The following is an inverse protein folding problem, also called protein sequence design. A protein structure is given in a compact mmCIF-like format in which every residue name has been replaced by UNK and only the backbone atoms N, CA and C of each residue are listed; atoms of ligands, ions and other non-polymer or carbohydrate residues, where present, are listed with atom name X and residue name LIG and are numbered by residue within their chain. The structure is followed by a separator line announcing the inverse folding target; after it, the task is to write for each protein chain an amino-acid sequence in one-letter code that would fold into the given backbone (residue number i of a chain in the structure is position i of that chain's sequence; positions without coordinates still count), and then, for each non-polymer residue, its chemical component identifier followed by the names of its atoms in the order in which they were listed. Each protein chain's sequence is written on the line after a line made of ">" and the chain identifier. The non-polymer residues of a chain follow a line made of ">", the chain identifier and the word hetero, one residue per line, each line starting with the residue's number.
data_IF_170975292156
#
_entry.id   IF_170975292156
#
_cell.length_a   1.000
_cell.length_b   1.000
_cell.length_c   1.000
_cell.angle_alpha   90.00
_cell.angle_beta   90.00
_cell.angle_gamma   90.00
#
_symmetry.space_group_name_H-M   'P 1'
#
loop_
_entity.id
_entity.type
_entity.pdbx_description
1 polymer ?
#
# COMPACT_ATOMS: atom_id res chain seq x y z
N UNK A 1 19.87 -2.38 -1.42
CA UNK A 1 18.72 -2.33 -1.28
C UNK A 1 17.88 -3.44 -2.19
N UNK A 2 17.06 -4.84 -1.55
CA UNK A 2 16.07 -5.39 -2.55
C UNK A 2 14.74 -5.14 -3.16
N UNK A 3 14.74 -5.22 -4.07
CA UNK A 3 13.14 -5.26 -4.89
C UNK A 3 11.38 -5.37 -3.58
N UNK A 4 11.98 -6.03 -2.81
CA UNK A 4 11.02 -6.20 -1.91
C UNK A 4 10.91 -4.74 -0.71
N UNK A 5 12.42 -3.90 -0.27
CA UNK A 5 12.54 -3.32 0.54
C UNK A 5 11.85 -1.63 -0.60
N UNK A 6 12.18 -1.95 -1.98
CA UNK A 6 11.29 -0.88 -3.12
C UNK A 6 9.62 -0.54 -3.09
N UNK A 7 9.71 -1.83 -2.56
CA UNK A 7 8.10 -1.93 -2.55
C UNK A 7 6.98 -1.36 -1.81
N UNK A 8 7.90 -1.75 -0.27
CA UNK A 8 7.68 -1.58 0.91
C UNK A 8 7.20 0.09 1.22
N UNK A 9 8.63 0.35 0.88
CA UNK A 9 8.94 2.09 1.29
C UNK A 9 8.15 2.75 -0.03
N UNK A 10 7.68 2.23 -1.16
CA UNK A 10 6.77 2.92 -2.37
C UNK A 10 5.25 2.79 -1.95
N UNK A 11 5.11 1.84 -1.10
CA UNK A 11 3.79 1.58 -0.16
C UNK A 11 3.29 2.66 0.69
N UNK A 12 4.33 2.45 1.79
CA UNK A 12 4.07 3.49 2.63
C UNK A 12 3.92 5.16 2.34
N UNK A 13 5.11 5.57 1.50
CA UNK A 13 5.00 6.44 0.98
C UNK A 13 4.01 6.74 0.11
N UNK A 14 3.26 5.90 -0.59
CA UNK A 14 1.70 6.13 -1.29
C UNK A 14 0.69 6.11 -0.15
N UNK A 15 0.63 5.55 0.87
CA UNK A 15 -0.20 5.49 2.21
C UNK A 15 -0.27 6.47 3.27
N UNK A 16 0.70 7.69 2.76
CA UNK A 16 0.88 8.64 3.09
C UNK A 16 1.44 8.77 5.00
N UNK A 17 1.84 7.63 4.67
CA UNK A 17 1.95 6.88 6.32
C UNK A 17 3.76 8.05 6.84
N UNK A 18 4.64 7.78 5.73
CA UNK A 18 5.95 8.16 5.90
C UNK A 18 6.31 9.03 4.66
N UNK A 19 7.31 9.81 4.68
CA UNK A 19 8.28 10.57 4.12
C UNK A 19 9.17 9.48 3.59
N UNK A 20 9.96 9.71 2.21
CA UNK A 20 10.59 8.47 1.17
C UNK A 20 11.61 8.01 2.46
N UNK A 21 12.09 8.79 3.03
CA UNK A 21 13.63 8.98 3.80
C UNK A 21 13.40 7.92 5.30
N UNK A 22 12.18 8.28 5.50
CA UNK A 22 11.81 7.48 6.95
C UNK A 22 11.28 6.25 6.64
N UNK A 23 10.71 6.47 5.17
CA UNK A 23 10.43 5.27 4.69
C UNK A 23 11.51 4.01 4.21
N UNK A 24 12.12 4.54 3.82
CA UNK A 24 13.72 3.70 3.83
C UNK A 24 14.08 3.04 5.19
N UNK A 25 14.10 4.50 5.92
CA UNK A 25 14.74 3.88 7.58
C UNK A 25 13.80 2.93 8.29
N UNK A 26 12.74 3.08 7.81
CA UNK A 26 11.91 1.55 8.41
C UNK A 26 12.05 0.84 8.15
N UNK A 27 11.78 0.23 6.68
CA UNK A 27 12.33 -0.56 5.97
C UNK A 27 13.37 -0.98 5.90
N UNK A 28 14.36 -0.85 6.69
CA UNK A 28 16.15 -0.79 7.25
C UNK A 28 15.98 -2.07 9.05
N UNK A 29 15.18 -1.77 9.55
CA UNK A 29 14.43 -1.57 10.27
C UNK A 29 13.72 -3.20 10.77
N UNK A 30 13.21 -3.01 9.78
CA UNK A 30 12.58 -4.77 9.62
C UNK A 30 13.48 -5.91 9.25
N UNK A 31 12.50 -7.19 10.19
CA UNK A 31 13.00 -8.67 9.33
C UNK A 31 12.67 -8.96 8.52
N UNK A 32 13.22 -10.24 7.77
CA UNK A 32 13.27 -10.75 6.48
C UNK A 32 11.15 -10.77 6.52
N UNK A 33 10.75 -11.78 7.59
CA UNK A 33 9.65 -11.95 7.87
C UNK A 33 8.53 -10.75 7.80
N UNK A 34 8.91 -9.94 8.65
CA UNK A 34 8.01 -8.57 8.57
C UNK A 34 7.70 -7.87 7.55
N UNK A 35 8.86 -7.80 6.23
CA UNK A 35 9.16 -7.77 5.05
C UNK A 35 8.22 -8.11 4.00
N UNK A 36 8.13 -9.67 4.59
CA UNK A 36 7.43 -10.40 3.98
C UNK A 36 5.66 -10.04 4.19
N UNK A 37 5.66 -10.04 5.09
CA UNK A 37 4.04 -9.62 5.17
C UNK A 37 3.71 -8.54 5.03
N UNK A 38 4.34 -7.14 5.17
CA UNK A 38 4.10 -5.80 4.59
C UNK A 38 4.08 -5.94 2.22
N UNK A 39 4.87 -6.95 2.08
CA UNK A 39 4.93 -7.19 0.86
C UNK A 39 3.37 -7.46 0.24
N UNK A 40 3.17 -8.80 1.31
CA UNK A 40 1.90 -9.51 0.80
C UNK A 40 0.70 -8.76 1.26
N UNK A 41 0.47 -7.66 2.24
CA UNK A 41 -0.57 -6.24 2.41
C UNK A 41 -0.36 -5.54 1.14
N UNK A 42 1.03 -4.82 0.42
CA UNK A 42 1.15 -4.01 -0.97
C UNK A 42 0.16 -4.63 -1.77
N UNK A 43 0.43 -6.22 -1.92
CA UNK A 43 -0.39 -7.01 -3.37
C UNK A 43 -1.80 -6.69 -2.75
N UNK A 44 -2.48 -6.92 -2.06
CA UNK A 44 -3.79 -6.92 -1.49
C UNK A 44 -4.01 -5.77 -1.94
N UNK A 45 -3.14 -4.67 -1.11
CA UNK A 45 -3.60 -3.59 -1.40
C UNK A 45 -3.92 -2.74 -3.41
N UNK A 46 -3.06 -3.33 -3.91
CA UNK A 46 -2.83 -3.31 -5.62
C UNK A 46 -4.74 -3.96 -6.28
N UNK A 47 -5.02 -4.57 -5.47
CA UNK A 47 -6.17 -5.41 -5.75
C UNK A 47 -7.56 -4.79 -5.17
N UNK A 48 -7.40 -4.17 -3.64
CA UNK A 48 -9.29 -3.44 -3.41
C UNK A 48 -8.65 -2.93 -2.17
N UNK A 49 -7.49 -2.26 -1.98
CA UNK A 49 -7.47 -1.44 -0.48
C UNK A 49 -8.37 -0.33 -0.59
N UNK A 50 -9.47 -0.29 -0.36
CA UNK A 50 -10.77 0.79 -0.22
C UNK A 50 -10.07 1.51 1.23
N UNK A 51 -9.24 2.34 1.90
CA UNK A 51 -8.57 3.35 2.82
C UNK A 51 -9.71 3.48 3.33
N UNK A 52 -10.29 3.27 4.20
CA UNK A 52 -11.09 4.25 5.12
C UNK A 52 -10.62 5.49 5.61
N UNK A 53 -10.25 6.09 5.13
CA UNK A 53 -10.20 7.65 5.50
C UNK A 53 -11.02 8.67 4.65
N UNK A 54 -11.88 8.83 4.92
CA UNK A 54 -12.74 9.86 4.68
C UNK A 54 -13.27 10.59 2.85
N UNK A 55 -12.83 9.95 2.07
CA UNK A 55 -13.06 9.96 1.06
C UNK A 55 -13.45 9.08 -0.16
N UNK A 56 -14.90 8.73 -0.50
CA UNK A 56 -15.00 7.55 -1.30
C UNK A 56 -15.03 7.79 -2.43
N UNK A 57 -13.73 7.04 -2.76
CA UNK A 57 -13.58 6.68 -4.65
C UNK A 57 -14.37 5.95 -4.63
N UNK A 58 -15.35 5.83 -5.44
CA UNK A 58 -16.38 4.82 -6.02
C UNK A 58 -15.03 4.65 -7.21
N UNK A 59 -14.61 3.53 -7.41
CA UNK A 59 -14.27 2.81 -8.59
C UNK A 59 -15.20 2.44 -9.65
N UNK A 60 -15.32 2.91 -10.42
CA UNK A 60 -16.86 3.04 -11.44
C UNK A 60 -16.07 1.26 -12.24
N UNK A 61 -17.09 0.08 -11.90
CA UNK A 61 -17.40 -0.89 -12.68
C UNK A 61 -18.67 -1.56 -13.09
N UNK A 62 -19.41 -0.87 -12.72
CA UNK A 62 -20.78 -1.34 -12.83
C UNK A 62 -22.01 0.21 -13.63
N UNK A 63 -22.36 -0.66 -14.54
CA UNK A 63 -23.39 0.20 -15.17
C UNK A 63 -24.50 0.18 -14.77
N UNK A 64 -25.02 1.80 -14.30
CA UNK A 64 -26.23 1.61 -13.62
C UNK A 64 -27.28 1.29 -14.99
N UNK A 65 -28.14 0.19 -14.65
CA UNK A 65 -29.50 -0.38 -15.22
C UNK A 65 -30.02 -0.15 -14.05
N UNK A 66 -30.96 1.64 -14.19
CA UNK A 66 -32.36 1.72 -13.92
C UNK A 66 -33.10 1.05 -15.14
N UNK A 67 -34.44 0.88 -14.74
CA UNK A 67 -35.94 0.26 -14.48
C UNK A 67 -36.43 -0.21 -13.20
#
# INVERSE_FOLDING_TARGET
>A
MTNKDKIIAAFLVSAGIFSATQAMQYVHTLSVKDKGTLVSVAKISSGNVLLCDGIVFTTEGGKPKRA
#
